data_IF_180800475733
#
_entry.id   IF_180800475733
#
_cell.length_a   1.000
_cell.length_b   1.000
_cell.length_c   1.000
_cell.angle_alpha   90.00
_cell.angle_beta   90.00
_cell.angle_gamma   90.00
#
_symmetry.space_group_name_H-M   'P 1'
#
loop_
_entity.id
_entity.type
_entity.pdbx_description
1 polymer ?
#
# COMPACT_ATOMS: atom_id res chain seq x y z
N UNK A 1 20.28 -12.72 20.54
CA UNK A 1 19.35 -11.09 20.60
C UNK A 1 17.86 -11.88 20.25
N UNK A 2 16.69 -11.29 20.40
CA UNK A 2 15.94 -11.60 19.82
C UNK A 2 15.19 -9.85 18.82
N UNK A 3 15.52 -9.55 17.71
CA UNK A 3 15.04 -8.07 16.93
C UNK A 3 13.91 -8.86 15.89
N UNK A 4 13.16 -7.75 16.05
CA UNK A 4 12.13 -8.09 15.26
C UNK A 4 12.68 -7.30 13.93
N UNK A 5 12.29 -8.15 12.64
CA UNK A 5 13.04 -7.41 11.24
C UNK A 5 11.62 -6.98 10.93
N UNK A 6 11.77 -5.57 10.07
CA UNK A 6 10.98 -4.86 9.15
C UNK A 6 11.65 -4.97 8.00
N UNK A 7 11.05 -5.04 6.79
CA UNK A 7 11.03 -4.87 5.23
C UNK A 7 10.42 -3.97 4.73
N UNK A 8 10.90 -2.69 4.53
CA UNK A 8 9.72 -1.77 3.77
C UNK A 8 10.60 -1.63 2.43
N UNK A 9 9.59 -2.04 1.16
CA UNK A 9 9.86 -2.64 -0.05
C UNK A 9 8.64 -1.75 -1.26
N UNK A 10 8.64 -1.63 -2.25
CA UNK A 10 8.05 -1.29 -3.01
C UNK A 10 7.44 -2.34 -4.22
N UNK A 11 7.81 -3.96 -4.17
CA UNK A 11 7.51 -4.92 -3.94
C UNK A 11 7.38 -5.50 -5.57
N UNK A 12 8.56 -4.32 -6.10
CA UNK A 12 8.64 -4.74 -7.59
C UNK A 12 9.96 -6.19 -8.11
N UNK A 13 10.57 -6.51 -6.83
CA UNK A 13 11.41 -7.56 -6.53
C UNK A 13 10.77 -9.03 -6.21
N UNK A 14 11.03 -9.97 -6.31
CA UNK A 14 10.41 -11.05 -5.66
C UNK A 14 10.87 -11.66 -4.39
N UNK A 15 9.78 -11.64 -3.45
CA UNK A 15 9.92 -11.78 -2.32
C UNK A 15 9.97 -13.39 -1.38
N UNK A 16 10.14 -14.05 -2.57
CA UNK A 16 10.21 -15.98 -2.15
C UNK A 16 11.72 -16.30 -1.22
N UNK A 17 12.44 -15.16 -1.32
CA UNK A 17 13.66 -15.39 -0.61
C UNK A 17 13.70 -14.73 0.66
N UNK A 18 12.72 -13.92 1.15
CA UNK A 18 12.48 -12.82 2.39
C UNK A 18 12.04 -14.19 3.06
N UNK A 19 13.15 -13.52 4.72
CA UNK A 19 12.37 -14.99 5.65
C UNK A 19 10.89 -15.20 6.56
N UNK A 20 10.00 -15.89 6.53
CA UNK A 20 8.66 -15.97 6.99
C UNK A 20 8.71 -14.72 8.47
N UNK A 21 9.94 -14.77 9.21
CA UNK A 21 10.10 -13.90 10.67
C UNK A 21 9.82 -12.22 9.84
N UNK A 22 10.33 -12.05 9.30
CA UNK A 22 10.40 -10.91 8.65
C UNK A 22 8.99 -10.21 8.20
N UNK A 23 9.00 -9.28 8.95
CA UNK A 23 7.37 -8.30 9.02
C UNK A 23 7.59 -7.52 7.23
N UNK A 24 7.21 -7.45 5.97
CA UNK A 24 6.79 -7.27 4.94
C UNK A 24 6.09 -5.87 5.15
N UNK A 25 6.55 -4.61 4.73
CA UNK A 25 5.73 -3.77 4.33
C UNK A 25 5.93 -2.97 3.29
N UNK A 26 4.99 -3.59 1.92
CA UNK A 26 4.85 -3.21 0.63
C UNK A 26 3.97 -2.32 0.32
N UNK A 27 5.01 -0.92 0.02
CA UNK A 27 4.28 0.10 -0.18
C UNK A 27 4.25 -0.13 -2.22
N UNK A 28 2.86 -0.72 -2.67
CA UNK A 28 2.14 -0.33 -4.14
C UNK A 28 2.15 1.01 -4.55
N UNK A 29 2.48 1.43 -5.53
CA UNK A 29 2.55 2.41 -6.13
C UNK A 29 1.21 2.43 -6.89
N UNK A 30 0.64 4.05 -6.45
CA UNK A 30 -0.50 4.16 -7.37
C UNK A 30 -0.08 5.48 -8.12
N UNK A 31 -1.12 5.05 -9.29
CA UNK A 31 -1.13 5.80 -10.73
C UNK A 31 -0.70 7.10 -10.45
N UNK A 32 -0.99 8.23 -9.73
CA UNK A 32 -0.81 9.53 -9.91
C UNK A 32 0.44 10.15 -8.92
N UNK A 33 0.63 8.76 -8.02
CA UNK A 33 2.19 9.22 -7.40
C UNK A 33 3.23 9.01 -8.27
N UNK A 34 2.47 8.66 -9.70
CA UNK A 34 4.24 8.15 -10.40
C UNK A 34 3.44 9.00 -11.97
N UNK A 35 3.80 10.21 -12.01
CA UNK A 35 3.61 10.91 -13.78
C UNK A 35 4.35 10.06 -14.54
N UNK A 36 2.63 10.14 -15.78
CA UNK A 36 2.45 9.89 -17.01
C UNK A 36 2.05 8.80 -17.48
N UNK A 37 1.82 7.82 -17.03
CA UNK A 37 1.09 6.12 -17.26
C UNK A 37 0.00 6.24 -16.36
N UNK A 38 -1.48 6.46 -17.08
CA UNK A 38 -2.64 5.85 -15.75
C UNK A 38 -2.50 4.77 -15.52
N UNK A 39 -3.17 4.31 -14.30
CA UNK A 39 -3.41 2.58 -14.15
C UNK A 39 -3.53 1.77 -15.64
N UNK A 40 -2.51 1.52 -15.71
CA UNK A 40 -2.23 0.21 -17.19
C UNK A 40 -1.77 -1.23 -16.63
N UNK A 41 -2.19 -2.09 -16.99
CA UNK A 41 -1.29 -3.65 -17.25
C UNK A 41 0.03 -3.56 -16.94
N UNK A 42 0.59 -2.31 -17.91
CA UNK A 42 2.32 -2.31 -17.80
C UNK A 42 2.88 -1.37 -17.07
N UNK A 43 1.88 -0.25 -16.08
CA UNK A 43 2.02 0.37 -15.22
C UNK A 43 2.28 -0.45 -14.21
N UNK A 44 1.42 -1.86 -14.10
CA UNK A 44 1.39 -2.62 -12.75
C UNK A 44 2.59 -3.46 -13.10
N UNK A 45 2.97 -4.39 -13.83
CA UNK A 45 3.84 -5.04 -14.49
C UNK A 45 5.36 -4.18 -14.05
N UNK A 46 5.15 -2.68 -13.99
CA UNK A 46 6.41 -1.94 -13.89
C UNK A 46 6.59 -2.08 -12.43
N UNK A 47 5.66 -1.79 -11.65
CA UNK A 47 5.94 -0.76 -9.97
C UNK A 47 5.44 -2.21 -9.01
N UNK A 48 4.92 -3.24 -9.53
CA UNK A 48 4.76 -4.26 -8.71
C UNK A 48 5.15 -5.57 -9.62
N UNK A 49 5.77 -6.91 -8.52
CA UNK A 49 5.28 -7.88 -9.02
C UNK A 49 4.40 -8.91 -8.23
N UNK A 50 3.49 -9.17 -9.06
CA UNK A 50 2.23 -9.18 -8.72
C UNK A 50 2.01 -10.52 -8.00
N UNK A 51 3.33 -11.95 -8.23
CA UNK A 51 3.36 -13.15 -7.62
C UNK A 51 3.44 -13.04 -5.90
N UNK A 52 4.30 -11.39 -5.63
CA UNK A 52 4.37 -11.21 -3.86
C UNK A 52 2.96 -10.96 -3.45
N UNK A 53 1.86 -10.37 -4.04
CA UNK A 53 0.86 -10.58 -3.45
C UNK A 53 0.44 -12.01 -2.33
N UNK A 54 0.72 -13.08 -3.18
CA UNK A 54 0.93 -14.85 -2.89
C UNK A 54 1.81 -14.95 -1.53
N UNK A 55 2.52 -13.88 -1.19
CA UNK A 55 3.92 -14.38 -0.76
C UNK A 55 3.46 -13.30 1.18
N UNK A 56 2.58 -13.00 0.80
CA UNK A 56 2.21 -12.00 2.15
C UNK A 56 1.41 -12.98 2.88
N UNK A 57 1.74 -12.29 3.89
CA UNK A 57 1.12 -13.55 5.56
C UNK A 57 0.77 -12.93 6.33
N UNK A 58 0.03 -13.18 7.52
CA UNK A 58 -0.72 -12.61 7.88
C UNK A 58 -0.61 -11.32 9.04
N UNK A 59 1.11 -11.37 8.88
CA UNK A 59 1.55 -10.08 9.94
C UNK A 59 2.21 -9.26 9.17
N UNK A 60 2.35 -9.09 7.56
CA UNK A 60 2.95 -8.43 6.62
C UNK A 60 1.62 -7.67 6.60
N UNK A 61 1.91 -5.84 5.90
CA UNK A 61 1.51 -4.79 5.78
C UNK A 61 1.74 -4.14 4.14
N UNK A 62 0.15 -3.94 3.68
CA UNK A 62 0.06 -3.08 2.57
C UNK A 62 0.21 -2.01 2.82
N UNK A 63 0.78 -0.78 1.97
CA UNK A 63 0.53 0.45 2.24
C UNK A 63 0.95 1.17 0.82
N UNK A 64 -0.87 2.12 0.93
CA UNK A 64 -1.04 3.08 -0.35
C UNK A 64 -0.34 4.02 0.08
N UNK A 65 0.62 4.93 -0.53
CA UNK A 65 0.36 6.51 -0.48
C UNK A 65 -0.18 7.16 -1.51
N UNK A 66 -1.13 8.12 -1.06
CA UNK A 66 -2.37 7.97 -2.21
C UNK A 66 -2.15 9.81 -2.41
N UNK A 67 -2.22 10.27 -3.58
CA UNK A 67 -1.93 11.76 -4.07
C UNK A 67 -3.47 12.15 -4.66
N UNK A 68 -4.09 11.54 -4.64
CA UNK A 68 -5.54 11.69 -5.06
C UNK A 68 -6.67 11.54 -4.53
N UNK A 69 -7.89 11.65 -5.37
CA UNK A 69 -9.23 11.05 -4.72
C UNK A 69 -8.99 9.57 -6.21
N UNK A 70 -8.49 10.02 -7.06
CA UNK A 70 -8.13 8.71 -8.38
C UNK A 70 -7.23 7.94 -7.89
N UNK A 71 -5.89 7.56 -6.74
CA UNK A 71 -5.54 6.95 -6.50
C UNK A 71 -6.31 6.57 -5.22
N UNK A 72 -6.91 6.45 -4.69
CA UNK A 72 -7.95 6.35 -3.58
C UNK A 72 -8.76 5.48 -4.13
N UNK A 73 -9.91 6.01 -5.52
CA UNK A 73 -10.70 5.18 -5.75
C UNK A 73 -10.26 4.02 -6.76
N UNK A 74 -8.57 4.00 -6.89
CA UNK A 74 -7.95 3.10 -7.56
C UNK A 74 -7.45 1.96 -6.68
N UNK A 75 -6.98 2.25 -5.20
CA UNK A 75 -6.18 1.74 -4.39
C UNK A 75 -7.48 0.61 -4.08
N UNK A 76 -8.95 1.07 -3.83
CA UNK A 76 -10.11 0.24 -3.52
C UNK A 76 -9.95 -0.69 -4.44
N UNK A 77 -10.13 -0.45 -5.76
CA UNK A 77 -10.67 -1.42 -7.05
C UNK A 77 -9.47 -2.38 -6.61
N UNK A 78 -8.23 -2.05 -6.62
CA UNK A 78 -6.84 -2.68 -6.34
C UNK A 78 -7.43 -4.07 -5.66
N UNK A 79 -7.69 -3.18 -4.09
CA UNK A 79 -7.57 -4.11 -2.88
C UNK A 79 -9.14 -5.29 -3.16
N UNK A 80 -10.39 -5.03 -3.88
CA UNK A 80 -11.15 -5.70 -3.93
C UNK A 80 -10.83 -6.91 -4.93
N UNK A 81 -10.28 -6.29 -6.08
CA UNK A 81 -9.58 -7.01 -7.08
C UNK A 81 -9.08 -8.25 -6.75
N UNK A 82 -7.74 -8.25 -5.99
CA UNK A 82 -7.22 -9.32 -5.39
C UNK A 82 -7.52 -9.68 -3.78
N UNK A 83 -8.50 -9.05 -3.30
CA UNK A 83 -8.97 -9.86 -1.79
C UNK A 83 -8.11 -9.87 -0.80
N UNK A 84 -7.49 -8.45 -0.98
CA UNK A 84 -6.23 -8.58 -0.30
C UNK A 84 -6.52 -8.57 1.37
N UNK A 85 -7.66 -8.24 1.65
CA UNK A 85 -8.28 -8.08 3.10
C UNK A 85 -8.24 -9.32 3.78
N UNK A 86 -8.06 -10.22 3.36
CA UNK A 86 -7.71 -11.28 3.99
C UNK A 86 -6.40 -12.00 3.98
N UNK A 87 -5.28 -11.32 3.10
CA UNK A 87 -4.01 -11.54 3.29
C UNK A 87 -3.12 -11.37 3.85
N UNK A 88 -3.08 -9.48 4.40
CA UNK A 88 -2.67 -8.93 5.55
C UNK A 88 -2.66 -8.77 6.61
N UNK A 89 -2.30 -8.52 7.29
CA UNK A 89 -2.53 -7.68 8.52
C UNK A 89 -3.37 -6.44 8.76
N UNK A 90 -2.30 -5.99 7.97
CA UNK A 90 -3.17 -4.31 8.06
C UNK A 90 -2.59 -3.93 6.29
N UNK A 91 -3.83 -2.73 5.85
CA UNK A 91 -4.22 -1.90 4.85
C UNK A 91 -3.57 -0.87 5.11
N UNK A 92 -3.03 0.29 4.46
CA UNK A 92 -2.67 1.07 5.14
C UNK A 92 -2.57 2.79 3.95
N UNK A 93 -3.11 3.21 4.23
CA UNK A 93 -3.55 4.59 3.34
C UNK A 93 -3.03 5.25 3.97
N UNK A 94 -2.02 6.29 3.11
CA UNK A 94 -1.09 7.29 3.10
C UNK A 94 -1.27 8.17 2.34
N UNK A 95 -1.99 9.81 3.56
CA UNK A 95 -1.72 10.71 2.31
C UNK A 95 -0.29 11.15 2.01
N UNK A 96 -0.27 11.40 0.77
CA UNK A 96 1.04 12.34 0.32
C UNK A 96 1.10 13.49 1.23
N UNK A 97 2.41 13.67 1.46
CA UNK A 97 3.10 15.24 1.95
C UNK A 97 2.06 16.17 1.75
N UNK A 98 2.43 16.57 0.41
CA UNK A 98 2.22 18.00 -0.75
C UNK A 98 0.69 17.78 -0.91
N UNK A 99 0.43 16.80 -1.39
CA UNK A 99 -0.75 16.83 -2.62
C UNK A 99 -1.93 15.92 -2.24
N UNK A 100 -1.83 15.54 -0.61
CA UNK A 100 -3.60 15.33 -0.15
C UNK A 100 -3.60 15.44 1.30
N UNK A 101 -4.19 15.73 1.72
CA UNK A 101 -4.90 16.84 2.76
C UNK A 101 -5.65 14.96 3.85
N UNK A 102 -4.34 14.92 5.10
CA UNK A 102 -4.88 13.90 6.38
C UNK A 102 -6.55 13.91 6.60
N UNK A 103 -7.07 14.89 6.22
CA UNK A 103 -8.67 15.59 6.93
C UNK A 103 -9.68 14.96 6.14
N UNK A 104 -8.79 15.50 4.50
CA UNK A 104 -9.47 14.68 2.87
C UNK A 104 -9.74 13.08 2.99
N UNK A 105 -8.76 12.46 3.31
CA UNK A 105 -8.17 10.83 3.18
C UNK A 105 -9.18 10.38 4.24
N UNK A 106 -9.10 11.37 5.42
CA UNK A 106 -9.82 10.60 6.91
C UNK A 106 -11.40 10.34 6.07
N UNK A 107 -12.09 11.65 5.64
CA UNK A 107 -13.13 11.63 5.17
C UNK A 107 -13.57 10.85 4.52
N UNK A 108 -12.90 10.39 3.52
CA UNK A 108 -13.17 9.31 2.16
C UNK A 108 -13.23 8.31 2.83
N UNK A 109 -11.83 7.93 3.77
CA UNK A 109 -12.24 6.47 4.36
C UNK A 109 -13.73 6.16 4.89
N UNK A 110 -14.15 7.25 5.67
CA UNK A 110 -15.42 6.96 6.67
C UNK A 110 -16.62 7.07 5.73
N UNK A 111 -17.05 8.18 4.78
CA UNK A 111 -17.76 7.87 4.15
C UNK A 111 -18.02 6.36 3.12
N UNK A 112 -16.90 5.88 2.79
CA UNK A 112 -16.81 4.49 2.12
C UNK A 112 -16.85 3.58 3.09
N UNK A 113 -16.81 3.71 4.26
CA UNK A 113 -16.72 2.32 5.66
C UNK A 113 -15.18 1.27 5.11
N UNK A 114 -14.60 1.75 4.65
CA UNK A 114 -13.08 0.79 4.19
C UNK A 114 -12.61 0.62 4.95
N UNK A 115 -12.25 -0.30 5.30
CA UNK A 115 -11.98 -2.16 5.93
C UNK A 115 -10.12 -1.42 5.71
N UNK A 116 -9.69 -0.01 6.09
CA UNK A 116 -8.59 0.19 6.06
C UNK A 116 -7.70 1.02 7.26
N UNK A 117 -6.27 1.25 7.84
CA UNK A 117 -5.93 1.79 8.81
C UNK A 117 -5.01 3.20 7.52
N UNK A 118 -6.05 4.46 8.39
CA UNK A 118 -4.82 5.70 8.37
C UNK A 118 -3.57 5.70 8.92
N UNK A 119 -2.65 5.77 8.05
CA UNK A 119 -1.05 5.96 8.12
C UNK A 119 -0.47 7.21 7.60
N UNK A 120 -0.10 8.28 8.77
CA UNK A 120 0.58 9.28 8.67
C UNK A 120 2.28 9.42 8.87
N UNK A 121 2.89 9.99 8.12
CA UNK A 121 4.15 9.88 7.97
C UNK A 121 4.62 11.18 8.80
N UNK A 122 4.85 10.36 10.05
CA UNK A 122 4.89 11.48 11.55
C UNK A 122 6.46 12.09 11.45
N UNK A 123 7.49 11.63 11.21
CA UNK A 123 8.92 11.81 10.28
C UNK A 123 8.25 13.40 9.80
N UNK A 124 7.22 13.49 9.88
CA UNK A 124 6.93 14.71 8.66
C UNK A 124 6.89 16.25 9.78
N UNK A 125 6.17 15.65 10.81
CA UNK A 125 5.70 16.56 11.43
C UNK A 125 6.29 16.40 13.12
N UNK A 126 7.48 16.24 13.04
CA UNK A 126 8.07 16.18 14.16
C UNK A 126 9.37 16.34 14.25
#
# INVERSE_FOLDING_TARGET
>A
MNYSVILETNGVIPLDKVPLEVIKVVDIKTPDGLTLEAASETFLKRHLHYPNLNLLNTHDELKFVLCSRADYDWAKEFIEQHALQDQCEKILFSPSWNDLDPKELVQWILDDQLAVRLNLQLHKYI
#
